data_IF_217014786370
#
_entry.id   IF_217014786370
#
_cell.length_a   1.000
_cell.length_b   1.000
_cell.length_c   1.000
_cell.angle_alpha   90.00
_cell.angle_beta   90.00
_cell.angle_gamma   90.00
#
_symmetry.space_group_name_H-M   'P 1'
#
loop_
_entity.id
_entity.type
_entity.pdbx_description
1 polymer ?
#
# COMPACT_ATOMS: atom_id res chain seq x y z
N UNK A 1 5.79 -63.31 13.59
CA UNK A 1 5.11 -63.45 15.12
C UNK A 1 4.22 -62.51 15.07
N UNK A 2 3.01 -62.55 15.47
CA UNK A 2 1.51 -62.02 16.12
C UNK A 2 1.75 -61.20 14.57
N UNK A 3 0.19 -60.95 13.83
CA UNK A 3 -0.99 -61.83 14.10
C UNK A 3 -2.46 -60.35 15.00
N UNK A 4 -3.21 -60.53 14.41
CA UNK A 4 -4.26 -59.63 14.56
C UNK A 4 -4.24 -58.39 13.81
N UNK A 5 -6.10 -58.41 13.34
CA UNK A 5 -6.94 -59.02 12.81
C UNK A 5 -7.66 -58.56 11.55
N UNK A 6 -8.67 -59.38 11.29
CA UNK A 6 -9.47 -59.19 9.93
C UNK A 6 -10.58 -59.44 10.25
N UNK A 7 -11.47 -58.54 9.21
CA UNK A 7 -13.32 -58.29 9.46
C UNK A 7 -13.78 -57.36 9.80
N UNK A 8 -14.35 -56.41 8.78
CA UNK A 8 -15.58 -56.44 8.67
C UNK A 8 -16.62 -55.92 7.68
N UNK A 9 -16.89 -57.14 6.67
CA UNK A 9 -17.93 -56.47 5.39
C UNK A 9 -19.50 -57.44 5.96
N UNK A 10 -20.27 -56.43 5.41
CA UNK A 10 -21.43 -56.90 5.49
C UNK A 10 -22.63 -56.06 6.22
N UNK A 11 -23.30 -55.55 5.45
CA UNK A 11 -25.12 -55.20 5.16
C UNK A 11 -25.07 -54.80 4.29
N UNK A 12 -26.31 -55.26 3.37
CA UNK A 12 -27.29 -55.37 1.94
C UNK A 12 -27.93 -54.81 2.28
N UNK A 13 -28.82 -53.46 1.74
CA UNK A 13 -29.64 -53.05 2.23
C UNK A 13 -30.76 -51.98 1.08
N UNK A 14 -31.12 -52.30 -0.18
CA UNK A 14 -32.66 -52.05 -1.10
C UNK A 14 -31.75 -50.39 -1.70
N UNK A 15 -32.55 -51.16 -2.55
CA UNK A 15 -32.86 -49.92 -3.77
C UNK A 15 -34.10 -48.89 -3.53
N UNK A 16 -33.51 -47.41 -3.96
CA UNK A 16 -34.61 -47.12 -4.75
C UNK A 16 -33.79 -45.69 -5.38
N UNK A 17 -35.34 -46.00 -6.48
CA UNK A 17 -34.80 -44.88 -7.65
C UNK A 17 -35.25 -43.61 -7.70
N UNK A 18 -34.61 -42.53 -7.29
CA UNK A 18 -35.07 -41.26 -7.82
C UNK A 18 -33.84 -40.64 -8.95
N UNK A 19 -34.62 -40.32 -10.03
CA UNK A 19 -33.68 -39.60 -10.93
C UNK A 19 -33.82 -37.85 -10.57
N UNK A 20 -33.10 -37.61 -10.36
CA UNK A 20 -32.62 -36.08 -9.96
C UNK A 20 -31.61 -35.83 -10.87
N UNK A 21 -31.60 -34.91 -11.56
CA UNK A 21 -30.10 -33.90 -12.22
C UNK A 21 -29.11 -33.66 -10.98
N UNK A 22 -28.04 -34.47 -11.35
CA UNK A 22 -27.23 -33.89 -10.32
C UNK A 22 -26.02 -33.05 -10.86
N UNK A 23 -25.93 -31.71 -11.24
CA UNK A 23 -24.57 -31.07 -11.98
C UNK A 23 -23.32 -31.60 -11.73
N UNK A 24 -22.67 -31.58 -12.35
CA UNK A 24 -20.95 -32.37 -11.88
C UNK A 24 -20.41 -31.85 -10.66
N UNK A 25 -20.65 -32.79 -9.50
CA UNK A 25 -19.47 -32.51 -8.40
C UNK A 25 -17.90 -32.77 -9.29
N UNK A 26 -16.91 -31.86 -9.63
CA UNK A 26 -15.57 -31.79 -9.28
C UNK A 26 -14.98 -32.90 -8.36
N UNK A 27 -14.95 -33.85 -8.53
CA UNK A 27 -13.81 -35.18 -7.33
C UNK A 27 -12.30 -34.57 -7.55
N UNK A 28 -12.30 -33.70 -6.20
CA UNK A 28 -10.52 -33.65 -5.98
C UNK A 28 -10.27 -34.44 -5.25
N UNK A 29 -9.72 -35.87 -5.63
CA UNK A 29 -9.66 -36.70 -5.11
C UNK A 29 -8.04 -36.40 -3.61
N UNK A 30 -7.87 -37.34 -2.91
CA UNK A 30 -7.36 -37.11 -1.82
C UNK A 30 -5.95 -36.60 -2.41
N UNK A 31 -5.34 -34.95 -1.35
CA UNK A 31 -4.41 -34.43 -1.55
C UNK A 31 -3.30 -35.61 -1.23
N UNK A 32 -2.12 -35.48 -2.24
CA UNK A 32 -0.93 -36.27 -1.91
C UNK A 32 -0.02 -35.93 -0.96
N UNK A 33 0.08 -37.03 -0.23
CA UNK A 33 0.91 -36.71 0.91
C UNK A 33 2.72 -36.14 0.12
N UNK A 34 3.44 -34.92 0.56
CA UNK A 34 4.36 -35.02 -0.08
C UNK A 34 5.28 -35.29 1.13
N UNK A 35 6.38 -36.25 0.56
CA UNK A 35 7.48 -36.38 1.23
C UNK A 35 8.24 -35.33 1.77
N UNK A 36 9.32 -34.95 2.79
CA UNK A 36 10.12 -34.26 3.12
C UNK A 36 11.15 -34.51 2.68
N UNK A 37 12.35 -33.62 1.75
CA UNK A 37 14.04 -33.46 2.00
C UNK A 37 13.82 -33.20 0.38
N UNK A 38 13.97 -31.25 0.48
CA UNK A 38 14.88 -30.70 -0.01
C UNK A 38 14.38 -28.96 -0.38
N UNK A 39 15.11 -28.02 -0.19
CA UNK A 39 14.86 -26.72 -0.45
C UNK A 39 14.06 -26.35 -1.48
N UNK A 40 12.76 -26.70 -0.74
CA UNK A 40 11.44 -25.67 -2.27
C UNK A 40 11.31 -24.86 -1.30
N UNK A 41 11.86 -23.22 -1.45
CA UNK A 41 11.18 -22.22 -0.51
C UNK A 41 10.02 -21.94 -1.83
N UNK A 42 8.56 -22.25 -1.20
CA UNK A 42 7.35 -22.73 -1.89
C UNK A 42 7.09 -21.42 -3.06
N UNK A 43 6.27 -21.41 -4.25
CA UNK A 43 4.97 -20.87 -4.44
C UNK A 43 4.62 -20.23 -3.13
N UNK A 44 4.85 -19.89 -2.09
CA UNK A 44 3.96 -19.32 -1.01
C UNK A 44 4.04 -17.89 -0.90
N UNK A 45 2.86 -17.39 -0.47
CA UNK A 45 2.19 -15.84 -0.68
C UNK A 45 3.11 -15.29 0.13
N UNK A 46 3.75 -14.13 -0.88
CA UNK A 46 4.21 -13.36 0.09
C UNK A 46 4.16 -12.29 1.60
N UNK A 47 2.70 -12.41 1.66
CA UNK A 47 2.40 -12.14 2.94
C UNK A 47 2.40 -13.03 3.72
N UNK A 48 2.64 -14.32 3.76
CA UNK A 48 2.86 -15.62 4.80
C UNK A 48 3.81 -15.49 5.40
N UNK A 49 4.70 -14.97 3.87
CA UNK A 49 6.42 -15.28 4.08
C UNK A 49 6.85 -13.97 5.37
N UNK A 50 5.93 -12.72 5.07
CA UNK A 50 6.70 -11.51 5.48
C UNK A 50 5.99 -11.53 6.71
N UNK A 51 4.73 -11.65 7.45
CA UNK A 51 4.60 -12.52 8.81
C UNK A 51 5.33 -13.61 9.27
N UNK A 52 5.88 -14.13 8.82
CA UNK A 52 6.89 -15.59 9.09
C UNK A 52 8.17 -14.54 9.42
N UNK A 53 8.81 -14.05 8.72
CA UNK A 53 9.58 -13.00 9.51
C UNK A 53 9.29 -12.40 10.83
N UNK A 54 8.47 -11.54 10.78
CA UNK A 54 7.51 -10.87 12.06
C UNK A 54 7.49 -11.72 12.91
N UNK A 55 7.24 -12.95 12.66
CA UNK A 55 7.27 -14.15 14.22
C UNK A 55 8.61 -14.24 14.23
N UNK A 56 9.81 -15.07 13.14
CA UNK A 56 10.96 -14.82 13.77
C UNK A 56 11.32 -13.81 14.59
N UNK A 57 11.45 -12.86 14.05
CA UNK A 57 11.87 -11.28 14.89
C UNK A 57 10.94 -11.35 15.94
N UNK A 58 10.17 -11.74 16.12
CA UNK A 58 9.72 -11.67 18.01
C UNK A 58 10.25 -12.74 18.87
N UNK A 59 10.55 -13.81 18.00
CA UNK A 59 10.88 -15.33 18.79
C UNK A 59 12.46 -15.01 19.23
N UNK A 60 13.11 -14.69 18.11
CA UNK A 60 14.65 -15.60 17.93
C UNK A 60 15.31 -13.97 17.96
N UNK A 61 14.75 -12.98 17.46
CA UNK A 61 15.68 -11.46 17.34
C UNK A 61 15.37 -11.11 15.90
N UNK A 62 16.49 -9.49 16.09
CA UNK A 62 16.34 -9.25 14.65
C UNK A 62 17.15 -9.97 13.92
N UNK A 63 18.90 -10.65 14.15
CA UNK A 63 19.53 -11.51 13.37
C UNK A 63 19.00 -12.55 12.48
N UNK A 64 18.38 -13.23 13.35
CA UNK A 64 17.80 -14.21 12.59
C UNK A 64 16.40 -14.30 11.69
N UNK A 65 16.00 -12.75 12.00
CA UNK A 65 15.25 -12.64 10.90
C UNK A 65 15.85 -11.61 9.56
N UNK A 66 17.04 -11.05 10.15
CA UNK A 66 17.40 -10.44 8.74
C UNK A 66 18.29 -12.09 8.10
N UNK A 67 18.77 -13.02 8.42
CA UNK A 67 18.95 -13.92 8.13
C UNK A 67 17.90 -15.00 6.99
N UNK A 68 17.31 -14.97 7.37
CA UNK A 68 15.69 -15.56 6.98
C UNK A 68 15.52 -14.65 6.07
N UNK A 69 15.02 -13.20 5.71
CA UNK A 69 15.09 -12.24 4.71
C UNK A 69 16.25 -12.25 3.79
N UNK A 70 17.29 -12.30 4.28
CA UNK A 70 18.40 -12.34 3.10
C UNK A 70 18.32 -13.54 2.39
N UNK A 71 18.15 -14.61 3.14
CA UNK A 71 17.75 -15.94 1.97
C UNK A 71 17.11 -15.66 0.82
N UNK A 72 15.63 -15.06 1.33
CA UNK A 72 14.58 -15.07 0.51
C UNK A 72 15.01 -13.84 -0.14
N UNK A 73 15.65 -12.61 -0.28
CA UNK A 73 15.75 -11.80 -1.02
C UNK A 73 17.21 -12.33 -2.21
N UNK A 74 17.93 -13.18 -1.71
CA UNK A 74 18.78 -14.10 -2.79
C UNK A 74 18.10 -15.00 -4.22
N UNK A 75 16.67 -15.49 -3.45
CA UNK A 75 16.05 -16.42 -4.08
C UNK A 75 14.95 -15.61 -5.06
N UNK A 76 14.68 -14.24 -4.53
CA UNK A 76 13.49 -14.14 -5.10
C UNK A 76 14.81 -13.07 -6.30
N UNK A 77 16.18 -12.62 -5.97
CA UNK A 77 16.66 -12.11 -7.04
C UNK A 77 16.76 -13.06 -8.39
N UNK A 78 17.39 -13.98 -8.17
CA UNK A 78 17.43 -15.55 -9.02
C UNK A 78 16.67 -15.72 -10.00
N UNK A 79 15.12 -15.33 -9.27
CA UNK A 79 13.94 -15.82 -9.81
C UNK A 79 13.57 -14.86 -10.25
N UNK A 80 14.26 -13.48 -10.87
CA UNK A 80 13.89 -11.80 -10.83
C UNK A 80 12.28 -11.73 -10.66
N UNK A 81 11.77 -11.98 -9.17
CA UNK A 81 10.40 -11.79 -8.77
C UNK A 81 10.32 -10.68 -8.02
N UNK A 82 8.67 -9.96 -8.58
CA UNK A 82 8.92 -8.61 -7.81
C UNK A 82 8.80 -8.30 -6.37
N UNK A 83 8.37 -9.82 -5.91
CA UNK A 83 8.49 -9.98 -4.09
C UNK A 83 10.07 -9.84 -3.22
N UNK A 84 10.76 -9.35 -4.74
CA UNK A 84 12.06 -8.58 -3.79
C UNK A 84 11.96 -7.63 -3.23
N UNK A 85 10.96 -6.78 -3.96
CA UNK A 85 11.08 -5.02 -3.91
C UNK A 85 10.50 -5.11 -2.27
N UNK A 86 9.17 -5.76 -1.80
CA UNK A 86 8.96 -5.83 -0.33
C UNK A 86 9.52 -6.70 0.48
N UNK A 87 10.24 -7.60 0.03
CA UNK A 87 11.55 -8.13 1.03
C UNK A 87 12.87 -7.19 1.16
N UNK A 88 12.98 -6.40 0.40
CA UNK A 88 13.94 -5.18 0.65
C UNK A 88 13.90 -4.34 1.56
N UNK A 89 12.28 -3.73 1.22
CA UNK A 89 11.71 -2.99 2.11
C UNK A 89 11.58 -3.45 3.55
N UNK A 90 11.34 -4.59 3.43
CA UNK A 90 11.34 -5.17 4.94
C UNK A 90 12.65 -5.58 5.73
N UNK A 91 13.65 -6.13 4.83
CA UNK A 91 14.88 -6.57 5.93
C UNK A 91 15.62 -4.94 6.05
N UNK A 92 15.86 -4.22 5.07
CA UNK A 92 16.41 -3.37 5.56
C UNK A 92 16.38 -2.32 6.83
N UNK A 93 15.01 -1.62 7.33
CA UNK A 93 14.69 -1.59 8.45
C UNK A 93 14.98 -2.69 9.41
N UNK A 94 15.09 -3.94 9.58
CA UNK A 94 15.59 -5.24 10.34
C UNK A 94 17.04 -4.87 10.78
N UNK A 95 17.56 -4.80 9.58
CA UNK A 95 19.66 -4.85 9.36
C UNK A 95 19.52 -3.29 10.20
N UNK A 96 18.87 -2.59 10.44
CA UNK A 96 19.24 -1.42 11.24
C UNK A 96 19.17 -1.24 12.26
N UNK A 97 18.14 -2.61 12.91
CA UNK A 97 17.95 -2.43 14.25
C UNK A 97 18.34 -3.88 14.94
N UNK A 98 19.27 -4.72 14.11
CA UNK A 98 20.60 -5.50 14.61
C UNK A 98 21.23 -5.02 14.53
N UNK A 99 21.44 -5.35 16.53
CA UNK A 99 22.99 -4.92 16.81
C UNK A 99 23.93 -5.39 16.73
N UNK A 100 23.59 -6.21 15.81
CA UNK A 100 24.97 -7.41 15.47
C UNK A 100 25.42 -6.92 14.33
N UNK A 101 24.38 -5.79 13.33
CA UNK A 101 24.77 -5.12 12.08
C UNK A 101 25.16 -3.94 12.18
N UNK A 102 26.41 -2.72 11.64
CA UNK A 102 26.76 -1.83 10.88
C UNK A 102 25.58 -1.64 10.39
N UNK A 103 25.20 0.14 9.63
CA UNK A 103 24.85 0.69 9.12
C UNK A 103 25.30 0.21 7.47
N UNK A 104 26.85 0.36 7.40
CA UNK A 104 27.53 -0.11 6.47
C UNK A 104 27.28 -1.10 5.49
N UNK A 105 27.68 -1.86 7.02
CA UNK A 105 27.05 -3.75 6.45
C UNK A 105 25.75 -3.75 5.58
N UNK A 106 25.05 -3.05 6.04
CA UNK A 106 23.19 -2.96 5.18
C UNK A 106 23.76 -2.10 3.80
N UNK A 107 24.30 -1.22 3.60
CA UNK A 107 24.76 -0.30 2.77
C UNK A 107 25.14 -1.29 1.75
N UNK A 108 26.44 -1.62 2.04
CA UNK A 108 27.34 -2.80 1.17
C UNK A 108 26.48 -3.78 0.65
N UNK A 109 25.54 -4.60 1.47
CA UNK A 109 24.87 -5.72 1.29
C UNK A 109 23.37 -4.91 0.02
N UNK A 110 23.13 -3.94 0.14
CA UNK A 110 21.88 -3.16 -0.65
C UNK A 110 22.53 -2.81 -1.62
N UNK A 111 24.26 -1.79 -1.73
CA UNK A 111 24.59 -1.96 -3.30
C UNK A 111 25.02 -2.99 -4.19
N UNK A 112 25.56 -3.93 -3.35
CA UNK A 112 25.49 -5.37 -4.19
C UNK A 112 24.59 -6.00 -4.65
N UNK A 113 23.25 -5.94 -3.84
CA UNK A 113 22.26 -6.46 -4.53
C UNK A 113 21.87 -5.32 -5.90
N UNK A 114 21.72 -3.95 -5.49
CA UNK A 114 21.51 -3.35 -6.53
C UNK A 114 22.45 -3.54 -8.29
N UNK A 115 23.90 -3.74 -7.94
CA UNK A 115 24.58 -4.06 -8.75
C UNK A 115 23.84 -5.61 -9.77
N UNK A 116 23.70 -6.45 -9.08
CA UNK A 116 22.56 -7.40 -9.73
C UNK A 116 21.43 -7.63 -9.96
N UNK A 117 20.87 -6.14 -10.17
CA UNK A 117 19.22 -6.01 -10.72
C UNK A 117 19.41 -5.47 -12.29
N UNK A 118 18.44 -6.34 -12.60
CA UNK A 118 18.08 -5.62 -14.45
C UNK A 118 17.96 -4.27 -14.10
N UNK A 119 18.69 -3.42 -14.86
CA UNK A 119 18.44 -1.92 -15.22
C UNK A 119 17.45 -1.54 -16.12
N UNK A 120 17.02 -2.44 -17.12
CA UNK A 120 15.79 -2.62 -17.71
C UNK A 120 14.16 -2.90 -17.21
N UNK A 121 14.47 -3.24 -15.97
CA UNK A 121 13.12 -3.71 -14.93
C UNK A 121 12.73 -2.01 -14.07
N UNK A 122 11.29 -1.60 -14.99
CA UNK A 122 10.82 -0.80 -13.58
C UNK A 122 10.77 -0.53 -12.06
N UNK A 123 10.25 -2.47 -12.10
CA UNK A 123 9.62 -2.99 -10.91
C UNK A 123 11.16 -2.87 -9.70
N UNK A 124 12.37 -2.96 -9.94
CA UNK A 124 13.33 -2.83 -9.09
C UNK A 124 13.73 -1.44 -8.90
N UNK A 125 13.70 -0.45 -9.72
CA UNK A 125 13.94 0.83 -9.54
C UNK A 125 13.65 1.20 -7.99
N UNK A 126 12.32 0.59 -7.24
CA UNK A 126 11.92 1.34 -6.72
C UNK A 126 13.00 0.77 -4.74
N UNK A 127 14.00 -0.27 -5.48
CA UNK A 127 15.11 -0.38 -4.31
C UNK A 127 15.78 1.06 -4.27
N UNK A 128 16.34 1.68 -5.09
CA UNK A 128 16.75 3.27 -4.86
C UNK A 128 16.79 3.85 -4.23
N UNK A 129 14.63 3.82 -3.78
CA UNK A 129 14.49 5.03 -2.59
C UNK A 129 14.94 3.88 -1.54
N UNK A 130 15.11 2.89 -0.99
CA UNK A 130 15.49 2.54 0.20
C UNK A 130 17.30 2.93 0.19
N UNK A 131 17.57 2.28 -1.04
CA UNK A 131 18.81 2.97 -0.35
C UNK A 131 19.26 4.59 -0.71
N UNK A 132 18.36 5.40 -0.95
CA UNK A 132 18.61 6.41 -0.33
C UNK A 132 18.03 6.93 1.12
N UNK A 133 17.08 6.71 1.68
CA UNK A 133 16.61 6.81 2.96
C UNK A 133 17.76 5.52 3.92
N UNK A 134 18.82 4.91 3.10
CA UNK A 134 19.78 4.44 4.29
C UNK A 134 20.93 5.38 4.05
N UNK A 135 20.95 6.39 2.70
CA UNK A 135 22.07 7.38 2.85
C UNK A 135 21.51 8.17 3.67
N UNK A 136 20.62 8.54 3.92
CA UNK A 136 20.25 9.98 4.67
C UNK A 136 20.49 9.53 5.99
N UNK A 137 20.73 8.45 6.60
CA UNK A 137 21.15 8.11 7.85
C UNK A 137 22.64 9.12 8.16
N UNK A 138 23.77 9.39 6.33
CA UNK A 138 25.23 9.72 6.53
C UNK A 138 24.73 11.24 6.30
N UNK A 139 23.72 11.78 5.81
CA UNK A 139 23.44 13.11 5.55
C UNK A 139 22.15 13.47 4.62
N UNK A 140 21.70 14.26 5.01
CA UNK A 140 20.53 14.14 3.35
C UNK A 140 20.75 14.34 2.22
N UNK A 141 21.87 15.23 2.20
CA UNK A 141 22.47 15.80 0.90
C UNK A 141 23.33 14.32 0.17
N UNK A 142 23.61 13.52 0.66
CA UNK A 142 24.03 12.19 0.05
C UNK A 142 23.07 11.90 -0.63
N UNK A 143 21.45 11.50 -0.10
CA UNK A 143 20.56 11.13 -0.08
C UNK A 143 19.84 11.66 -1.65
N UNK A 144 20.28 12.88 -1.48
CA UNK A 144 19.59 13.89 -2.36
C UNK A 144 20.40 13.50 -3.40
N UNK A 145 21.75 13.92 -3.58
CA UNK A 145 23.04 13.49 -4.58
C UNK A 145 23.00 11.85 -5.56
N UNK A 146 22.63 10.56 -4.42
CA UNK A 146 22.76 9.86 -4.89
C UNK A 146 20.95 9.81 -6.12
N UNK A 147 19.57 10.05 -5.04
CA UNK A 147 18.67 10.24 -5.97
C UNK A 147 18.75 11.09 -7.44
N UNK A 148 19.43 12.62 -7.30
CA UNK A 148 19.56 13.13 -8.42
C UNK A 148 20.44 12.15 -9.51
N UNK A 149 21.68 11.56 -9.32
CA UNK A 149 22.28 11.05 -10.41
C UNK A 149 21.44 9.56 -10.69
N UNK A 150 20.55 9.03 -10.15
CA UNK A 150 19.44 8.10 -10.64
C UNK A 150 19.10 8.49 -11.35
N UNK A 151 17.90 9.70 -11.33
CA UNK A 151 16.96 10.30 -12.20
C UNK A 151 17.75 10.67 -13.33
N UNK A 152 18.74 11.10 -13.27
CA UNK A 152 19.74 11.43 -14.60
C UNK A 152 19.84 10.57 -15.40
N UNK A 153 19.97 9.18 -15.17
CA UNK A 153 20.41 8.17 -15.63
C UNK A 153 19.06 7.42 -15.97
N UNK A 154 18.08 7.47 -15.40
CA UNK A 154 16.68 6.84 -15.64
C UNK A 154 15.37 7.87 -16.24
N UNK A 155 16.09 9.10 -16.36
CA UNK A 155 15.20 10.11 -17.08
C UNK A 155 13.37 9.91 -15.60
N UNK A 156 12.97 11.21 -15.77
CA UNK A 156 11.61 10.90 -15.03
C UNK A 156 10.45 10.12 -16.05
N UNK A 157 10.09 8.97 -15.63
CA UNK A 157 8.65 8.95 -15.62
C UNK A 157 7.85 8.73 -14.67
N UNK A 158 6.79 7.53 -14.96
CA UNK A 158 5.94 7.30 -14.23
C UNK A 158 6.20 6.00 -13.19
N UNK A 159 7.84 5.37 -13.65
CA UNK A 159 8.31 4.74 -12.98
C UNK A 159 9.12 4.60 -12.27
N UNK A 160 9.42 6.33 -12.22
CA UNK A 160 10.55 7.14 -11.26
C UNK A 160 9.74 7.99 -10.41
N UNK A 161 8.42 8.31 -10.95
CA UNK A 161 7.40 9.07 -9.93
C UNK A 161 8.32 9.63 -8.73
N UNK A 162 7.95 7.70 -7.78
CA UNK A 162 8.10 7.85 -6.03
C UNK A 162 9.39 8.55 -6.10
N UNK A 163 10.37 8.22 -6.42
CA UNK A 163 11.73 8.70 -6.93
C UNK A 163 11.75 10.36 -6.55
N UNK A 164 11.01 10.82 -7.66
CA UNK A 164 10.82 12.35 -7.99
C UNK A 164 10.21 12.90 -6.38
N UNK A 165 9.02 12.05 -5.63
CA UNK A 165 8.80 12.51 -5.00
C UNK A 165 9.70 12.56 -3.30
N UNK A 166 10.35 11.32 -3.03
CA UNK A 166 11.00 11.12 -2.25
C UNK A 166 12.15 12.23 -2.51
N UNK A 167 13.05 12.58 -3.58
CA UNK A 167 13.68 13.81 -3.85
C UNK A 167 13.19 15.33 -2.92
N UNK A 168 12.18 15.01 -3.46
CA UNK A 168 10.77 16.30 -2.89
C UNK A 168 11.06 16.66 -1.27
N UNK A 169 10.48 15.20 -1.07
CA UNK A 169 10.88 15.19 0.39
C UNK A 169 11.92 15.55 1.47
N UNK A 170 13.03 15.30 0.89
CA UNK A 170 14.73 15.29 1.20
C UNK A 170 14.64 16.71 1.17
N UNK A 171 14.58 17.35 -0.08
CA UNK A 171 15.16 18.64 -0.01
C UNK A 171 13.97 19.57 1.10
N UNK A 172 13.19 19.26 1.23
CA UNK A 172 11.87 19.52 2.16
C UNK A 172 12.68 19.88 4.08
N UNK A 173 13.00 18.12 4.01
CA UNK A 173 13.68 18.52 5.43
C UNK A 173 14.92 18.83 5.69
N UNK A 174 15.30 19.86 4.42
CA UNK A 174 16.91 20.79 4.54
C UNK A 174 16.07 22.19 4.72
N UNK A 175 15.09 22.40 4.34
CA UNK A 175 13.99 23.78 4.14
C UNK A 175 14.83 24.61 2.45
N UNK A 176 15.18 23.29 1.72
CA UNK A 176 14.63 23.94 0.50
C UNK A 176 13.46 23.98 0.02
N UNK A 177 12.27 24.45 -0.18
CA UNK A 177 11.26 24.72 -0.30
C UNK A 177 10.90 25.20 -1.87
N UNK A 178 12.06 25.67 -2.10
CA UNK A 178 11.81 26.18 -3.84
C UNK A 178 11.83 24.43 -4.55
N UNK A 179 12.93 23.98 -4.82
CA UNK A 179 13.60 22.29 -4.79
C UNK A 179 12.41 21.74 -4.63
N UNK A 180 11.90 21.40 -3.71
CA UNK A 180 10.47 20.68 -3.34
C UNK A 180 9.51 20.94 -4.28
N UNK A 181 9.35 22.39 -4.20
CA UNK A 181 8.30 22.51 -5.01
C UNK A 181 8.54 21.74 -6.53
N UNK A 182 9.57 22.09 -7.01
CA UNK A 182 9.89 21.78 -8.26
C UNK A 182 9.71 20.69 -8.41
N UNK A 183 10.09 19.41 -7.74
CA UNK A 183 10.31 18.14 -7.87
C UNK A 183 8.85 17.74 -7.76
N UNK A 184 7.86 18.52 -6.65
CA UNK A 184 6.48 18.13 -6.75
C UNK A 184 5.56 18.57 -7.96
N UNK A 185 6.49 19.20 -8.58
CA UNK A 185 5.26 19.91 -9.99
C UNK A 185 5.85 19.00 -11.18
N UNK A 186 7.14 18.55 -11.57
CA UNK A 186 8.11 17.66 -11.92
C UNK A 186 6.88 16.25 -12.31
N UNK A 187 6.88 15.75 -10.54
CA UNK A 187 6.03 14.25 -10.45
C UNK A 187 4.43 14.69 -11.18
N UNK A 188 4.18 15.74 -10.64
CA UNK A 188 2.30 15.84 -11.39
C UNK A 188 2.29 15.68 -12.55
N UNK A 189 3.11 15.71 -13.46
CA UNK A 189 3.09 15.96 -14.52
C UNK A 189 3.03 14.21 -15.62
N UNK A 190 3.38 13.54 -14.47
CA UNK A 190 3.21 11.36 -14.66
C UNK A 190 1.82 11.15 -14.37
N UNK A 191 0.80 12.40 -13.99
CA UNK A 191 -0.72 11.85 -13.54
C UNK A 191 -1.29 11.33 -14.87
N UNK A 192 -1.34 10.27 -15.36
CA UNK A 192 -2.45 9.79 -16.25
C UNK A 192 -3.67 9.01 -15.81
N UNK A 193 -4.16 9.70 -16.28
CA UNK A 193 -6.37 8.72 -16.11
C UNK A 193 -5.96 7.81 -16.78
N UNK A 194 -5.13 7.21 -17.17
CA UNK A 194 -4.89 5.82 -18.31
C UNK A 194 -4.35 4.73 -16.89
N UNK A 195 -3.36 4.87 -16.23
CA UNK A 195 -2.64 4.61 -15.35
C UNK A 195 -4.04 3.45 -14.80
N UNK A 196 -3.51 2.49 -13.52
CA UNK A 196 -4.49 1.78 -13.21
C UNK A 196 -5.28 2.47 -12.19
N UNK A 197 -6.23 2.03 -11.80
CA UNK A 197 -7.08 2.87 -10.75
C UNK A 197 -6.35 3.45 -9.51
N UNK A 198 -5.64 2.02 -8.52
CA UNK A 198 -5.05 1.66 -7.39
C UNK A 198 -3.28 2.59 -7.25
N UNK A 199 -2.88 2.32 -8.82
CA UNK A 199 -1.44 3.45 -9.16
C UNK A 199 -1.88 4.82 -9.46
N UNK A 200 -2.77 4.50 -9.89
CA UNK A 200 -2.99 6.57 -9.83
C UNK A 200 -3.41 7.05 -8.52
N UNK A 201 -4.78 6.39 -7.75
CA UNK A 201 -5.34 6.60 -6.44
C UNK A 201 -3.74 6.48 -5.16
N UNK A 202 -2.51 5.94 -5.43
CA UNK A 202 -1.68 5.62 -4.47
C UNK A 202 -0.29 6.72 -5.06
N UNK A 203 -0.34 7.04 -6.29
CA UNK A 203 0.83 8.15 -6.39
C UNK A 203 -0.26 9.49 -6.30
N UNK A 204 -1.09 10.05 -6.43
CA UNK A 204 -2.42 11.23 -5.85
C UNK A 204 -2.17 11.29 -4.17
N UNK A 205 -2.17 10.46 -3.96
CA UNK A 205 -2.17 10.23 -2.19
C UNK A 205 -0.75 10.46 -1.67
N UNK A 206 -0.12 9.57 -2.48
CA UNK A 206 1.06 10.28 -1.69
C UNK A 206 1.96 11.73 -2.40
N UNK A 207 1.19 12.53 -3.50
CA UNK A 207 2.10 13.62 -3.92
C UNK A 207 0.99 14.77 -2.52
N UNK A 208 -0.10 14.63 -2.40
CA UNK A 208 -0.69 15.37 -1.32
C UNK A 208 0.04 15.59 -0.09
N UNK A 209 0.36 13.98 0.41
CA UNK A 209 0.92 13.83 1.51
C UNK A 209 2.32 14.83 1.55
N UNK A 210 3.23 14.91 0.69
CA UNK A 210 4.37 15.71 0.45
C UNK A 210 3.93 17.07 0.46
N UNK A 211 2.94 17.57 -0.51
CA UNK A 211 2.71 18.70 -0.78
C UNK A 211 1.66 19.49 0.53
N UNK A 212 0.87 18.89 1.35
CA UNK A 212 0.37 19.45 2.86
C UNK A 212 1.73 19.42 3.55
N UNK A 213 2.86 18.44 3.83
CA UNK A 213 4.22 19.23 4.21
C UNK A 213 4.82 20.30 4.09
N UNK A 214 4.48 20.43 2.70
CA UNK A 214 5.04 21.44 1.68
C UNK A 214 4.26 22.79 1.69
N UNK A 215 3.23 22.83 2.40
CA UNK A 215 1.98 23.67 2.43
C UNK A 215 2.02 24.88 3.79
N UNK A 216 2.47 23.71 4.53
CA UNK A 216 2.42 23.65 6.39
C UNK A 216 3.92 24.49 6.28
N UNK A 217 5.09 23.86 5.88
CA UNK A 217 6.76 24.41 6.35
C UNK A 217 6.79 25.84 5.31
N UNK A 218 6.62 25.83 4.36
CA UNK A 218 6.64 26.73 3.14
C UNK A 218 6.73 28.22 3.50
N UNK A 219 6.02 28.43 4.68
CA UNK A 219 4.80 29.99 4.41
C UNK A 219 5.04 30.29 6.38
N UNK A 220 5.30 29.56 6.83
CA UNK A 220 5.42 29.61 8.57
C UNK A 220 3.57 30.11 8.82
N UNK A 221 2.95 28.65 8.44
CA UNK A 221 1.44 28.75 8.86
C UNK A 221 0.22 29.83 8.05
N UNK A 222 0.79 30.51 6.74
CA UNK A 222 0.06 30.99 6.24
C UNK A 222 -1.28 30.70 5.31
N UNK A 223 -1.26 29.84 5.01
CA UNK A 223 -1.64 29.02 4.24
C UNK A 223 -2.79 27.22 4.71
N UNK A 224 -3.19 27.69 6.16
CA UNK A 224 -3.70 26.68 6.73
C UNK A 224 -5.10 25.91 5.99
N UNK A 225 -5.50 26.80 4.67
CA UNK A 225 -6.07 26.09 3.95
C UNK A 225 -5.63 25.14 3.08
N UNK A 226 -4.61 25.73 2.32
CA UNK A 226 -4.24 24.88 1.42
C UNK A 226 -3.21 23.62 1.98
N UNK A 227 -3.01 23.67 3.22
CA UNK A 227 -2.54 22.38 4.31
C UNK A 227 -3.79 21.63 4.56
N UNK A 228 -4.96 22.42 4.66
CA UNK A 228 -6.01 21.53 5.34
C UNK A 228 -6.79 20.58 3.87
N UNK A 229 -6.50 21.62 2.75
CA UNK A 229 -7.29 20.86 1.36
C UNK A 229 -6.53 19.76 0.87
N UNK A 230 -4.80 19.98 0.85
CA UNK A 230 -3.99 18.69 0.64
C UNK A 230 -4.22 17.40 1.93
N UNK A 231 -4.04 17.83 3.16
CA UNK A 231 -4.68 16.44 3.97
C UNK A 231 -6.05 15.39 4.01
N UNK A 232 -6.93 16.58 3.32
CA UNK A 232 -8.55 16.03 3.14
C UNK A 232 -8.37 15.09 2.28
N UNK A 233 -7.69 15.87 0.70
CA UNK A 233 -7.26 15.17 -0.47
C UNK A 233 -6.54 13.62 0.00
N UNK A 234 -5.45 13.91 1.08
CA UNK A 234 -4.95 12.53 1.02
C UNK A 234 -5.97 11.51 1.81
N UNK A 235 -6.55 11.68 2.78
CA UNK A 235 -7.65 11.16 3.43
C UNK A 235 -8.38 10.56 2.21
N UNK A 236 -9.17 10.99 1.40
CA UNK A 236 -10.12 10.40 0.33
C UNK A 236 -9.23 10.24 -0.48
N UNK A 237 -8.38 10.07 -1.09
CA UNK A 237 -7.70 8.95 -1.24
C UNK A 237 -7.34 7.77 -0.75
N UNK A 238 -6.95 8.12 0.21
CA UNK A 238 -6.93 6.91 1.28
C UNK A 238 -7.94 5.48 1.48
N UNK A 239 -8.79 6.62 1.45
CA UNK A 239 -10.27 6.05 1.78
C UNK A 239 -10.90 5.43 0.16
N UNK A 240 -10.64 5.93 -0.96
CA UNK A 240 -10.81 5.39 -2.27
C UNK A 240 -9.79 4.75 -2.85
N UNK A 241 -8.51 4.46 -1.92
CA UNK A 241 -8.05 3.57 -2.06
C UNK A 241 -8.33 1.80 -1.32
N UNK A 242 -9.00 1.62 -0.92
CA UNK A 242 -9.74 0.61 -0.11
C UNK A 242 -11.23 0.77 -0.13
N UNK A 243 -12.26 1.21 -1.08
CA UNK A 243 -13.26 1.46 -1.34
C UNK A 243 -13.13 0.25 -3.02
N UNK A 244 -13.60 -0.66 -2.23
CA UNK A 244 -13.63 -2.04 -3.55
C UNK A 244 -14.99 -2.49 -3.47
N UNK A 245 -16.01 -2.75 -4.03
CA UNK A 245 -17.38 -3.87 -3.53
C UNK A 245 -16.88 -5.24 -3.77
N UNK A 246 -15.82 -5.67 -3.70
CA UNK A 246 -16.01 -7.15 -3.56
C UNK A 246 -14.76 -7.50 -1.93
N UNK A 247 -14.54 -6.09 -1.49
CA UNK A 247 -13.62 -6.32 -0.49
C UNK A 247 -13.91 -5.18 0.62
N UNK A 248 -15.62 -4.80 0.32
CA UNK A 248 -16.34 -3.39 1.22
C UNK A 248 -16.09 -3.19 2.71
N UNK A 249 -15.58 -5.23 3.36
CA UNK A 249 -15.19 -4.97 4.66
C UNK A 249 -14.19 -3.77 5.11
N UNK A 250 -12.84 -4.28 4.42
CA UNK A 250 -11.73 -3.28 4.21
C UNK A 250 -11.74 -1.54 4.65
N UNK A 251 -12.83 -1.14 3.65
CA UNK A 251 -13.49 0.74 4.02
C UNK A 251 -13.98 0.79 4.86
N UNK A 252 -15.04 -0.36 5.48
CA UNK A 252 -15.95 -0.36 6.93
C UNK A 252 -14.45 -0.08 7.76
N UNK A 253 -13.87 -1.14 7.76
CA UNK A 253 -12.63 -1.25 9.11
C UNK A 253 -12.01 0.59 9.02
N UNK A 254 -11.46 0.88 7.83
CA UNK A 254 -10.51 1.56 7.72
C UNK A 254 -11.47 2.60 7.99
N UNK A 255 -12.91 3.06 7.61
CA UNK A 255 -13.81 4.16 8.48
C UNK A 255 -13.71 4.15 10.26
N UNK A 256 -13.69 2.92 10.77
CA UNK A 256 -13.84 2.76 11.72
C UNK A 256 -12.26 3.27 12.05
N UNK A 257 -11.31 2.90 11.81
CA UNK A 257 -9.80 3.60 11.77
C UNK A 257 -10.24 4.77 12.24
N UNK A 258 -10.40 5.63 11.39
CA UNK A 258 -10.80 7.15 11.46
C UNK A 258 -11.51 7.73 12.84
N UNK A 259 -12.91 6.95 12.57
CA UNK A 259 -13.76 7.04 13.92
C UNK A 259 -12.86 7.10 15.08
N UNK A 260 -12.13 6.19 15.30
CA UNK A 260 -11.31 5.60 16.66
C UNK A 260 -10.12 6.41 16.85
N UNK A 261 -9.94 7.24 16.06
CA UNK A 261 -8.73 8.05 15.99
C UNK A 261 -7.41 7.21 15.92
N UNK A 262 -7.13 6.53 15.81
CA UNK A 262 -6.02 5.20 15.51
C UNK A 262 -5.63 5.26 14.19
N UNK A 263 -6.34 5.93 12.81
CA UNK A 263 -5.85 6.84 11.80
C UNK A 263 -5.97 8.12 11.39
N UNK A 264 -5.38 8.59 10.70
CA UNK A 264 -5.85 9.81 10.11
C UNK A 264 -4.98 11.13 10.51
N UNK A 265 -5.80 12.32 10.11
CA UNK A 265 -4.83 14.08 10.30
C UNK A 265 -5.37 14.35 11.55
N UNK A 266 -6.62 13.76 12.29
CA UNK A 266 -6.85 14.35 13.33
C UNK A 266 -6.10 14.16 14.48
N UNK A 267 -5.99 14.91 15.22
CA UNK A 267 -5.09 14.76 16.37
C UNK A 267 -3.54 14.92 15.84
N UNK A 268 -2.86 15.47 15.14
CA UNK A 268 -1.67 15.86 14.20
C UNK A 268 -1.54 17.04 14.99
N UNK A 269 -0.07 17.48 15.61
CA UNK A 269 0.04 18.72 15.84
C UNK A 269 0.01 19.44 14.34
N UNK A 270 0.14 19.27 13.44
CA UNK A 270 -0.08 20.24 12.59
C UNK A 270 -0.93 20.59 11.83
N UNK A 271 -2.12 19.59 12.01
CA UNK A 271 -3.73 19.87 12.22
C UNK A 271 -4.25 20.79 13.02
N UNK A 272 -3.96 20.54 13.88
CA UNK A 272 -4.61 21.62 14.90
C UNK A 272 -3.86 22.83 15.42
N UNK A 273 -2.70 22.87 14.98
CA UNK A 273 -2.28 24.18 14.48
C UNK A 273 -3.05 24.69 13.30
N UNK A 274 -2.93 24.39 12.13
CA UNK A 274 -3.56 24.64 11.01
C UNK A 274 -5.25 25.18 11.53
N UNK A 275 -5.88 24.39 12.03
CA UNK A 275 -7.37 24.30 12.55
C UNK A 275 -7.68 25.62 13.30
N UNK A 276 -6.74 25.73 14.43
CA UNK A 276 -6.91 27.07 15.09
C UNK A 276 -6.88 27.92 14.59
N UNK A 277 -6.13 28.21 13.14
CA UNK A 277 -5.85 29.44 12.41
C UNK A 277 -7.21 30.38 12.22
N UNK A 278 -7.26 31.66 12.34
CA UNK A 278 -8.22 32.40 12.29
C UNK A 278 -8.56 32.82 11.03
N UNK A 279 -8.00 32.06 10.03
CA UNK A 279 -8.34 32.27 8.33
C UNK A 279 -9.38 31.75 8.00
N UNK A 280 -9.39 30.51 8.63
CA UNK A 280 -10.18 29.41 8.35
C UNK A 280 -11.84 29.75 8.44
N UNK A 281 -12.57 29.93 7.77
CA UNK A 281 -14.25 30.25 7.80
C UNK A 281 -14.92 29.07 8.69
N UNK A 282 -14.73 28.11 8.92
CA UNK A 282 -15.55 27.10 9.31
C UNK A 282 -14.73 26.68 11.48
N UNK A 283 -15.09 26.29 12.21
CA UNK A 283 -15.04 25.62 13.24
C UNK A 283 -14.28 24.16 13.15
N UNK A 284 -13.81 23.41 14.22
CA UNK A 284 -13.06 22.02 13.72
C UNK A 284 -13.99 21.28 13.43
N UNK A 285 -14.91 21.54 14.63
CA UNK A 285 -16.48 20.11 14.65
C UNK A 285 -17.11 19.99 12.86
N UNK A 286 -17.26 21.40 12.53
CA UNK A 286 -17.64 21.57 11.21
C UNK A 286 -17.29 21.21 10.03
N UNK A 287 -15.80 21.07 9.92
CA UNK A 287 -14.89 20.63 8.90
C UNK A 287 -14.70 19.16 8.83
N UNK A 288 -14.85 18.23 10.21
CA UNK A 288 -14.19 17.34 10.35
C UNK A 288 -15.89 16.56 10.29
N UNK A 289 -16.92 16.85 10.32
CA UNK A 289 -18.27 16.17 10.08
C UNK A 289 -18.28 16.33 8.44
N UNK A 290 -18.07 17.34 7.97
CA UNK A 290 -18.14 18.24 6.83
C UNK A 290 -17.36 17.20 5.87
N UNK A 291 -16.39 16.53 5.77
CA UNK A 291 -15.53 15.88 5.47
C UNK A 291 -15.42 14.32 5.72
N UNK A 292 -15.93 14.10 7.10
CA UNK A 292 -16.07 12.73 7.39
C UNK A 292 -17.77 12.00 6.19
N UNK A 293 -18.45 13.25 6.27
CA UNK A 293 -19.77 13.30 5.32
C UNK A 293 -19.56 12.71 4.03
N UNK A 294 -18.63 13.75 3.68
CA UNK A 294 -18.58 13.26 2.13
C UNK A 294 -17.51 12.24 1.81
N UNK A 295 -16.89 12.25 2.52
CA UNK A 295 -15.46 10.84 2.26
C UNK A 295 -16.04 9.16 2.42
N UNK A 296 -16.91 9.38 3.77
CA UNK A 296 -17.83 8.05 4.02
C UNK A 296 -19.38 8.03 3.19
N UNK A 297 -19.69 8.78 2.86
CA UNK A 297 -21.34 9.07 2.61
C UNK A 297 -21.38 8.99 0.99
N UNK A 298 -21.48 10.61 0.76
CA UNK A 298 -21.03 10.92 -0.70
C UNK A 298 -19.88 10.62 -1.75
N UNK A 299 -18.68 10.30 -1.15
CA UNK A 299 -17.99 9.77 -1.65
C UNK A 299 -17.87 8.65 -2.67
N UNK A 300 -18.24 7.12 -2.08
CA UNK A 300 -18.27 5.83 -2.11
C UNK A 300 -19.68 6.46 -3.66
N UNK A 301 -20.75 6.60 -3.46
CA UNK A 301 -21.73 6.72 -4.29
C UNK A 301 -21.34 7.41 -5.92
N UNK A 302 -20.64 8.90 -5.64
CA UNK A 302 -19.40 9.36 -6.47
C UNK A 302 -18.89 8.68 -7.41
N UNK A 303 -17.91 7.86 -6.99
CA UNK A 303 -16.61 6.91 -7.03
C UNK A 303 -17.42 5.59 -8.16
N UNK A 304 -18.65 5.48 -7.63
CA UNK A 304 -19.44 4.42 -8.55
C UNK A 304 -19.82 3.35 -7.57
N UNK A 305 -19.83 3.43 -6.40
CA UNK A 305 -20.08 2.08 -5.74
C UNK A 305 -21.56 2.62 -4.68
N UNK A 306 -22.54 1.68 -5.44
CA UNK A 306 -24.23 1.95 -5.13
C UNK A 306 -24.23 1.53 -3.67
N UNK A 307 -25.19 2.19 -3.27
CA UNK A 307 -26.12 2.44 -1.68
C UNK A 307 -25.80 1.01 -0.94
N UNK A 308 -26.61 0.41 -1.92
CA UNK A 308 -26.81 -1.48 -1.66
C UNK A 308 -25.36 -2.14 -1.80
N UNK A 309 -24.42 -1.79 -2.23
CA UNK A 309 -22.98 -2.61 -2.35
C UNK A 309 -21.98 -1.96 -1.14
N UNK A 310 -22.55 -0.56 -0.35
CA UNK A 310 -21.24 0.09 0.57
C UNK A 310 -22.14 -0.63 2.04
N UNK A 311 -23.76 -1.24 2.31
CA UNK A 311 -23.94 -2.11 3.14
C UNK A 311 -24.17 -2.96 2.83
N UNK A 312 -23.71 -3.75 1.84
CA UNK A 312 -23.55 -5.45 1.87
C UNK A 312 -23.22 -6.15 3.18
N UNK A 313 -23.62 -6.99 3.54
CA UNK A 313 -23.50 -8.22 4.16
C UNK A 313 -23.51 -9.32 3.80
N UNK A 314 -22.38 -10.27 4.13
CA UNK A 314 -21.90 -11.85 3.73
C UNK A 314 -23.56 -12.52 3.83
N UNK A 315 -23.89 -12.81 2.81
CA UNK A 315 -25.45 -13.64 2.57
C UNK A 315 -26.50 -12.62 1.92
N UNK A 316 -26.19 -11.64 1.74
CA UNK A 316 -26.94 -10.63 1.01
C UNK A 316 -27.36 -11.21 -0.15
N UNK A 317 -28.06 -11.31 -0.77
CA UNK A 317 -28.71 -11.70 -2.08
C UNK A 317 -28.19 -10.47 -3.15
N UNK A 318 -27.28 -10.92 -3.79
CA UNK A 318 -26.39 -10.81 -5.33
C UNK A 318 -27.12 -11.23 -6.83
N UNK A 319 -27.66 -10.14 -7.76
CA UNK A 319 -27.34 -10.72 -8.68
C UNK A 319 -26.22 -11.27 -9.50
N UNK A 320 -26.05 -11.53 -10.88
CA UNK A 320 -24.69 -11.96 -11.70
C UNK A 320 -24.28 -10.75 -11.93
N UNK A 321 -25.54 -9.69 -12.33
CA UNK A 321 -24.78 -8.08 -13.27
C UNK A 321 -24.16 -7.69 -11.74
N UNK A 322 -24.90 -7.66 -10.62
CA UNK A 322 -24.10 -7.08 -9.66
C UNK A 322 -22.83 -7.45 -9.05
N UNK A 323 -22.60 -8.58 -9.45
CA UNK A 323 -21.20 -9.34 -8.92
C UNK A 323 -19.99 -9.09 -10.11
N UNK A 324 -20.92 -8.92 -11.58
CA UNK A 324 -19.54 -8.57 -12.74
C UNK A 324 -19.81 -7.38 -12.34
N UNK A 325 -20.42 -6.19 -12.00
CA UNK A 325 -20.09 -4.75 -11.98
C UNK A 325 -19.19 -4.67 -10.85
N UNK A 326 -19.18 -5.27 -9.77
CA UNK A 326 -17.91 -5.31 -8.41
C UNK A 326 -16.70 -5.55 -8.91
N UNK A 327 -16.40 -7.24 -9.80
CA UNK A 327 -15.57 -7.47 -10.68
C UNK A 327 -14.92 -6.47 -11.34
N UNK A 328 -15.53 -5.58 -11.80
CA UNK A 328 -15.21 -4.50 -13.27
C UNK A 328 -14.63 -3.29 -12.12
N UNK A 329 -15.16 -2.92 -11.17
CA UNK A 329 -14.84 -1.39 -10.48
C UNK A 329 -13.49 -1.23 -10.46
N UNK A 330 -12.92 -2.61 -10.23
CA UNK A 330 -10.89 -2.22 -9.58
C UNK A 330 -10.13 -1.91 -11.23
N UNK A 331 -10.98 -2.06 -11.98
CA UNK A 331 -10.40 -1.97 -13.67
C UNK A 331 -10.91 -1.38 -14.28
N UNK A 332 -11.50 0.00 -13.83
CA UNK A 332 -12.08 1.00 -14.55
C UNK A 332 -11.17 1.98 -13.88
N UNK A 333 -10.97 2.48 -15.12
CA UNK A 333 -9.77 4.13 -14.44
C UNK A 333 -10.86 5.26 -13.55
N UNK A 334 -9.55 5.79 -12.94
CA UNK A 334 -9.96 6.60 -11.85
C UNK A 334 -10.06 8.14 -12.31
N UNK A 335 -11.06 8.30 -12.98
CA UNK A 335 -11.55 9.70 -13.85
C UNK A 335 -12.16 10.63 -12.81
N UNK A 336 -12.67 10.60 -11.58
CA UNK A 336 -12.94 11.21 -10.57
C UNK A 336 -12.17 12.08 -9.98
N UNK A 337 -10.84 12.43 -10.01
CA UNK A 337 -10.00 13.20 -9.57
C UNK A 337 -10.20 14.59 -9.29
N UNK A 338 -10.94 15.27 -10.32
CA UNK A 338 -11.49 16.49 -10.50
C UNK A 338 -12.42 17.20 -9.67
N UNK A 339 -13.26 16.23 -9.10
CA UNK A 339 -14.67 16.23 -8.74
C UNK A 339 -14.51 16.35 -7.30
N UNK A 340 -13.47 15.05 -6.61
CA UNK A 340 -12.82 15.25 -5.47
C UNK A 340 -12.37 16.58 -4.52
N UNK A 341 -11.19 16.99 -5.52
CA UNK A 341 -10.95 18.37 -5.45
C UNK A 341 -11.61 19.67 -5.36
N UNK A 342 -12.44 19.65 -6.36
CA UNK A 342 -14.01 20.73 -6.26
C UNK A 342 -14.77 20.48 -5.16
N UNK A 343 -15.20 19.56 -4.32
CA UNK A 343 -15.85 18.95 -3.45
C UNK A 343 -15.01 19.74 -2.44
N UNK A 344 -13.53 19.16 -2.04
CA UNK A 344 -12.55 19.30 -0.85
C UNK A 344 -12.33 21.28 -0.69
N UNK A 345 -12.40 21.15 -2.18
CA UNK A 345 -12.42 22.86 -1.94
C UNK A 345 -13.11 23.70 -0.92
N UNK A 346 -14.50 23.28 -1.84
CA UNK A 346 -15.41 23.93 -0.92
C UNK A 346 -15.51 23.47 0.66
N UNK A 347 -15.69 21.90 0.90
CA UNK A 347 -14.90 21.87 2.60
C UNK A 347 -14.57 22.97 3.06
N UNK A 348 -13.25 23.08 2.48
CA UNK A 348 -12.31 24.43 3.48
C UNK A 348 -12.42 25.33 3.17
N UNK A 349 -12.98 26.04 1.70
CA UNK A 349 -13.91 27.41 1.79
C UNK A 349 -12.40 27.92 0.68
N UNK A 350 -11.70 27.17 -0.05
CA UNK A 350 -11.02 27.63 -1.49
C UNK A 350 -12.11 27.20 -2.68
#
# INVERSE_FOLDING_TARGET
MLSFFKKWFGNKGKQGKHTGSTDPVLDLGPAATLDDSSKKIPKADIHRLMIQATRIRKTKGYHEAVLFLEDLAEYYLKERNTALVTTVNKLVPYMKKDTQLTYEKARQWLQDLIGRLPVTDPYFLNVHITMAELLEVEGTDKAIEYLKKFLQEHLPSADTYYHLIRLADFYRKQGDLKQTKNYLEQARQWWDTKLARYRLIKMLRRWHHSAALLSFEGNGSKDPADFLFHRFMEFALDMACVLDPVQIDEFHKRKDQYYKGKRGFSGTSQFEKAIESPALPKNRDTLIRDIFGFVFEEMPLMLGVPEKQLHFHPGDPESLDEVRQKKLFSTRPFTRYEELEKKIRKIVGL
#
